data_IF_414011486257
#
_entry.id   IF_414011486257
#
_cell.length_a   1.000
_cell.length_b   1.000
_cell.length_c   1.000
_cell.angle_alpha   90.00
_cell.angle_beta   90.00
_cell.angle_gamma   90.00
#
_symmetry.space_group_name_H-M   'P 1'
#
loop_
_entity.id
_entity.type
_entity.pdbx_description
1 polymer ?
#
# COMPACT_ATOMS: atom_id res chain seq x y z
N UNK A 1 11.89 73.58 -35.22
CA UNK A 1 12.60 72.04 -35.10
C UNK A 1 11.64 71.00 -35.00
N UNK A 2 11.37 69.69 -35.59
CA UNK A 2 10.65 68.74 -35.63
C UNK A 2 11.83 67.48 -35.75
N UNK A 3 11.71 66.79 -35.05
CA UNK A 3 12.40 65.35 -34.71
C UNK A 3 11.59 64.27 -35.30
N UNK A 4 12.12 63.84 -36.46
CA UNK A 4 11.17 62.53 -36.33
C UNK A 4 11.34 61.13 -35.52
N UNK A 5 10.19 60.86 -35.70
CA UNK A 5 9.95 59.60 -34.38
C UNK A 5 10.01 58.47 -35.47
N UNK A 6 10.98 58.03 -35.20
CA UNK A 6 11.34 56.22 -35.74
C UNK A 6 10.51 55.22 -35.10
N UNK A 7 9.55 54.77 -35.61
CA UNK A 7 9.30 53.30 -35.53
C UNK A 7 9.87 52.49 -35.45
N UNK A 8 10.15 51.81 -34.83
CA UNK A 8 10.65 50.62 -34.81
C UNK A 8 9.87 48.82 -34.88
N UNK A 9 9.56 48.67 -36.43
CA UNK A 9 8.32 47.44 -36.64
C UNK A 9 9.34 46.59 -36.03
N UNK A 10 8.67 45.67 -34.94
CA UNK A 10 9.17 44.27 -34.76
C UNK A 10 8.04 43.63 -35.14
N UNK A 11 8.84 42.52 -35.70
CA UNK A 11 8.14 40.97 -36.44
C UNK A 11 8.27 40.15 -35.27
N UNK A 12 6.76 39.61 -34.89
CA UNK A 12 6.47 38.80 -34.21
C UNK A 12 6.65 37.26 -35.04
N UNK A 13 7.96 36.65 -34.94
CA UNK A 13 7.81 35.51 -35.73
C UNK A 13 6.77 34.67 -34.84
N UNK A 14 5.83 34.10 -35.28
CA UNK A 14 4.77 33.26 -34.95
C UNK A 14 5.72 31.64 -35.22
N UNK A 15 6.10 31.60 -33.63
CA UNK A 15 6.68 29.97 -33.30
C UNK A 15 5.38 29.06 -33.27
N UNK A 16 5.09 28.06 -34.38
CA UNK A 16 4.25 27.55 -33.97
C UNK A 16 4.24 26.51 -32.54
N UNK A 17 3.07 26.14 -32.08
CA UNK A 17 2.77 25.39 -31.34
C UNK A 17 2.91 23.80 -32.02
N UNK A 18 3.78 23.52 -31.33
CA UNK A 18 4.45 21.81 -30.94
C UNK A 18 3.65 20.65 -30.04
N UNK A 19 2.90 19.82 -31.05
CA UNK A 19 1.85 18.98 -30.59
C UNK A 19 2.34 18.55 -29.28
N UNK A 20 1.78 18.20 -27.90
CA UNK A 20 2.16 17.79 -27.49
C UNK A 20 1.01 16.57 -26.69
N UNK A 21 1.67 15.44 -28.11
CA UNK A 21 0.73 13.91 -27.87
C UNK A 21 1.68 13.21 -27.62
N UNK A 22 2.65 13.29 -26.47
CA UNK A 22 2.81 12.15 -25.97
C UNK A 22 1.46 11.35 -24.75
N UNK A 23 0.53 10.49 -25.47
CA UNK A 23 -0.25 9.63 -24.55
C UNK A 23 0.55 9.28 -23.61
N UNK A 24 0.15 9.03 -22.08
CA UNK A 24 1.10 8.06 -21.84
C UNK A 24 1.00 6.70 -22.19
N UNK A 25 1.65 6.28 -22.98
CA UNK A 25 2.04 4.85 -22.85
C UNK A 25 1.02 3.49 -21.83
N UNK A 26 0.25 2.98 -22.09
CA UNK A 26 -0.62 2.22 -21.51
C UNK A 26 0.85 1.12 -20.77
N UNK A 27 1.48 1.56 -19.47
CA UNK A 27 2.03 0.38 -19.04
C UNK A 27 0.96 -0.56 -19.25
N UNK A 28 1.84 -1.96 -19.71
CA UNK A 28 0.85 -2.90 -19.85
C UNK A 28 1.12 -4.02 -18.81
N UNK A 29 0.41 -3.79 -17.52
CA UNK A 29 0.31 -4.84 -16.34
C UNK A 29 0.38 -6.10 -16.30
N UNK A 30 0.10 -6.58 -17.72
CA UNK A 30 -0.32 -8.24 -17.89
C UNK A 30 1.05 -9.24 -17.64
N UNK A 31 2.05 -8.24 -18.05
CA UNK A 31 3.22 -9.08 -18.01
C UNK A 31 4.57 -8.91 -17.27
N UNK A 32 4.12 -8.87 -15.98
CA UNK A 32 5.03 -8.75 -14.73
C UNK A 32 4.62 -10.44 -14.13
N UNK A 33 5.45 -11.54 -14.95
CA UNK A 33 5.32 -12.85 -14.81
C UNK A 33 6.34 -12.67 -13.20
N UNK A 34 4.97 -12.40 -12.50
CA UNK A 34 5.17 -12.71 -10.74
C UNK A 34 5.24 -14.22 -10.65
N UNK A 35 6.10 -14.75 -10.08
CA UNK A 35 6.03 -16.13 -9.25
C UNK A 35 4.39 -16.24 -8.83
N UNK A 36 3.54 -17.20 -9.23
CA UNK A 36 2.24 -17.57 -8.84
C UNK A 36 2.39 -17.91 -7.52
N UNK A 37 2.75 -16.85 -6.70
CA UNK A 37 2.32 -17.37 -4.70
C UNK A 37 0.92 -17.79 -4.26
N UNK A 38 0.44 -18.98 -5.00
CA UNK A 38 -0.86 -19.18 -4.99
C UNK A 38 -1.80 -18.61 -3.87
N UNK A 39 -2.71 -19.16 -3.56
CA UNK A 39 -3.58 -18.64 -2.04
C UNK A 39 -2.38 -18.44 -0.51
N UNK A 40 -2.84 -17.10 -0.67
CA UNK A 40 -1.97 -16.83 0.96
C UNK A 40 -2.69 -16.92 1.97
N UNK A 41 -4.01 -17.77 2.06
CA UNK A 41 -4.86 -17.67 3.05
C UNK A 41 -4.10 -18.81 4.22
N UNK A 42 -3.93 -18.50 5.38
CA UNK A 42 -3.16 -19.18 6.50
C UNK A 42 -3.22 -18.66 7.67
N UNK A 43 -2.87 -18.99 8.93
CA UNK A 43 -2.18 -18.69 10.34
C UNK A 43 -0.81 -17.73 10.04
N UNK A 44 -0.47 -16.50 10.29
CA UNK A 44 0.88 -15.89 10.15
C UNK A 44 1.49 -15.82 11.58
N UNK A 45 2.81 -15.70 12.13
CA UNK A 45 3.08 -15.18 13.07
C UNK A 45 3.67 -13.71 12.62
N UNK A 46 2.98 -12.84 13.64
CA UNK A 46 3.37 -11.32 13.45
C UNK A 46 4.64 -10.78 14.07
N UNK A 47 5.45 -9.91 13.46
CA UNK A 47 6.36 -9.43 14.34
C UNK A 47 6.32 -7.72 13.24
N UNK A 48 6.56 -6.81 14.57
CA UNK A 48 6.83 -5.59 14.24
C UNK A 48 6.99 -4.72 14.34
N UNK A 49 6.96 -3.39 15.02
CA UNK A 49 7.81 -2.17 15.80
C UNK A 49 6.36 -1.07 15.88
N UNK A 50 6.29 -0.40 16.96
CA UNK A 50 5.25 0.30 17.34
C UNK A 50 5.52 1.43 17.08
N UNK A 51 5.03 2.44 16.69
CA UNK A 51 5.12 4.26 16.78
C UNK A 51 6.28 4.70 17.67
N UNK A 52 6.91 4.21 18.37
CA UNK A 52 7.43 4.33 19.72
C UNK A 52 8.91 3.79 19.42
N UNK A 53 9.19 2.74 18.22
CA UNK A 53 10.24 2.22 18.44
C UNK A 53 9.96 0.55 19.28
N UNK A 54 9.29 0.30 19.87
CA UNK A 54 8.59 -0.70 20.64
C UNK A 54 8.66 -1.92 19.72
N UNK A 55 9.12 -3.15 19.48
CA UNK A 55 8.96 -4.07 19.32
C UNK A 55 7.43 -4.76 19.33
N UNK A 56 6.55 -5.27 18.76
CA UNK A 56 5.48 -5.82 19.42
C UNK A 56 5.39 -7.20 18.78
N UNK A 57 5.18 -8.56 18.91
CA UNK A 57 4.70 -9.91 18.55
C UNK A 57 3.53 -10.33 18.61
N UNK A 58 3.02 -11.43 17.60
CA UNK A 58 1.45 -11.72 17.50
C UNK A 58 1.53 -12.76 16.46
N UNK A 59 -0.15 -13.07 16.67
CA UNK A 59 -0.98 -14.17 15.06
C UNK A 59 -1.68 -12.51 14.19
N UNK A 60 -0.79 -12.78 13.24
CA UNK A 60 -2.67 -12.91 12.05
C UNK A 60 -3.15 -13.66 11.20
N UNK A 61 -4.49 -13.59 10.83
CA UNK A 61 -4.99 -14.61 10.46
C UNK A 61 -5.62 -14.56 8.88
N UNK A 62 -5.19 -15.03 7.60
CA UNK A 62 -5.26 -14.66 6.40
C UNK A 62 -6.69 -15.13 6.06
N UNK A 63 -7.38 -14.40 5.40
CA UNK A 63 -8.71 -15.34 4.99
C UNK A 63 -9.01 -14.87 3.43
N UNK A 64 -9.19 -15.76 2.40
CA UNK A 64 -9.79 -15.22 1.38
C UNK A 64 -11.28 -15.41 1.55
N UNK A 65 -11.82 -14.27 0.50
CA UNK A 65 -13.08 -14.42 0.22
C UNK A 65 -13.19 -13.79 -0.80
N UNK A 66 -13.66 -14.68 -1.60
CA UNK A 66 -13.74 -14.03 -3.36
C UNK A 66 -12.52 -13.26 -3.77
N UNK A 67 -12.54 -12.07 -4.36
CA UNK A 67 -11.79 -11.30 -4.75
C UNK A 67 -10.53 -10.63 -3.71
N UNK A 68 -10.96 -10.30 -2.40
CA UNK A 68 -10.32 -10.09 -1.38
C UNK A 68 -9.78 -11.06 -0.42
N UNK A 69 -9.07 -10.19 0.43
CA UNK A 69 -8.63 -11.17 2.10
C UNK A 69 -8.92 -10.63 2.96
N UNK A 70 -9.60 -11.20 3.72
CA UNK A 70 -10.11 -10.53 5.37
C UNK A 70 -8.79 -11.06 6.10
N UNK A 71 -8.27 -10.09 6.84
CA UNK A 71 -7.26 -9.97 7.74
C UNK A 71 -7.17 -9.74 9.46
N UNK A 72 -6.83 -10.29 9.95
CA UNK A 72 -7.42 -10.50 11.65
C UNK A 72 -6.11 -10.27 12.14
N UNK A 73 -5.23 -9.19 13.03
CA UNK A 73 -4.25 -9.04 13.50
C UNK A 73 -4.66 -9.27 15.24
N UNK A 74 -3.96 -9.96 16.19
CA UNK A 74 -3.97 -10.28 17.45
C UNK A 74 -2.75 -9.92 17.81
N UNK A 75 -2.10 -8.83 18.22
CA UNK A 75 -0.83 -8.66 18.68
C UNK A 75 -0.78 -7.71 19.93
N UNK A 76 0.65 -7.65 20.18
CA UNK A 76 1.11 -6.80 21.81
C UNK A 76 -0.15 -6.76 22.75
N UNK A 77 -0.20 -8.03 24.05
CA UNK A 77 -0.65 -7.65 25.03
C UNK A 77 -2.47 -7.37 25.09
N UNK A 78 -2.92 -7.98 23.72
CA UNK A 78 -3.71 -8.86 23.49
C UNK A 78 -5.04 -7.68 22.78
N UNK A 79 -4.77 -6.71 21.93
CA UNK A 79 -5.25 -5.50 20.71
C UNK A 79 -5.33 -6.47 20.17
N UNK A 80 -6.73 -6.75 18.87
CA UNK A 80 -7.07 -7.40 17.96
C UNK A 80 -7.86 -6.01 17.05
N UNK A 81 -8.00 -5.98 15.45
CA UNK A 81 -7.98 -5.35 14.94
C UNK A 81 -8.10 -6.16 13.74
N UNK A 82 -9.50 -5.98 13.06
CA UNK A 82 -9.69 -6.67 11.63
C UNK A 82 -9.76 -5.35 10.60
N UNK A 83 -9.02 -6.16 9.01
CA UNK A 83 -9.13 -4.95 8.15
C UNK A 83 -9.23 -6.37 6.67
N UNK A 84 -9.53 -5.34 5.50
CA UNK A 84 -9.84 -5.80 4.12
C UNK A 84 -8.20 -5.65 3.54
N UNK A 85 -7.84 -6.57 2.36
CA UNK A 85 -7.01 -6.08 1.66
C UNK A 85 -7.21 -6.84 -0.09
N UNK A 86 -6.58 -6.33 -0.43
CA UNK A 86 -6.77 -6.20 -1.51
C UNK A 86 -5.25 -7.00 -2.11
N UNK A 87 -5.27 -8.10 -3.29
CA UNK A 87 -3.87 -8.33 -4.07
C UNK A 87 -3.22 -7.99 -5.50
N UNK A 88 -2.60 -7.53 -5.79
CA UNK A 88 -2.17 -7.60 -6.78
C UNK A 88 -0.83 -8.49 -7.07
N UNK A 89 -0.51 -9.25 -8.13
CA UNK A 89 0.79 -9.77 -8.27
C UNK A 89 1.12 -10.68 -6.88
N UNK A 90 2.14 -9.81 -6.32
CA UNK A 90 3.05 -10.36 -5.10
C UNK A 90 2.69 -9.17 -4.11
N UNK A 91 1.92 -7.98 -4.12
CA UNK A 91 1.78 -7.22 -3.48
C UNK A 91 0.52 -7.08 -2.91
N UNK A 92 0.32 -7.23 -1.52
CA UNK A 92 -1.05 -7.04 -0.89
C UNK A 92 -1.37 -5.65 0.10
N UNK A 93 -2.31 -4.72 -0.30
CA UNK A 93 -2.22 -3.45 0.47
C UNK A 93 -3.74 -4.13 1.43
N UNK A 94 -3.55 -3.42 2.72
CA UNK A 94 -4.75 -3.97 3.56
C UNK A 94 -4.91 -2.38 4.26
N UNK A 95 -6.21 -1.83 4.42
CA UNK A 95 -6.89 -1.03 5.13
C UNK A 95 -7.86 -1.83 6.46
N UNK A 96 -6.98 -1.14 7.72
CA UNK A 96 -7.68 -1.89 8.85
C UNK A 96 -8.27 -0.51 9.72
N UNK A 97 -9.47 -0.91 10.87
CA UNK A 97 -9.30 -0.17 12.27
C UNK A 97 -9.55 -0.66 13.45
N UNK A 98 -9.47 0.08 14.52
CA UNK A 98 -9.64 -0.67 15.34
C UNK A 98 -9.71 0.55 16.45
N UNK A 99 -11.32 0.12 17.82
CA UNK A 99 -11.54 1.51 18.41
C UNK A 99 -10.27 2.22 19.35
N UNK A 100 -10.15 3.26 19.07
CA UNK A 100 -9.20 3.90 20.43
C UNK A 100 -9.81 4.94 21.35
N UNK A 101 -8.67 5.45 22.49
CA UNK A 101 -9.99 6.07 23.35
C UNK A 101 -10.51 7.43 23.05
N UNK A 102 -10.28 8.24 21.92
CA UNK A 102 -10.76 9.06 21.51
C UNK A 102 -11.21 9.21 20.39
N UNK A 103 -12.02 7.99 19.65
CA UNK A 103 -12.48 7.58 18.28
C UNK A 103 -11.82 6.20 17.64
N UNK A 104 -11.82 6.20 16.46
CA UNK A 104 -11.64 4.94 15.61
C UNK A 104 -10.19 5.08 15.46
N UNK A 105 -9.00 4.37 15.31
CA UNK A 105 -7.85 4.21 14.88
C UNK A 105 -7.86 3.69 13.77
N UNK A 106 -7.61 4.12 12.20
CA UNK A 106 -6.92 3.54 11.06
C UNK A 106 -5.94 3.47 10.81
N UNK A 107 -5.76 2.17 10.01
CA UNK A 107 -4.28 2.57 9.32
C UNK A 107 -4.58 1.91 7.97
N UNK A 108 -3.36 1.53 7.24
CA UNK A 108 -2.65 0.66 6.14
C UNK A 108 -1.95 -0.24 5.99
N UNK A 109 -1.54 -1.23 5.71
CA UNK A 109 -0.76 -2.21 5.50
C UNK A 109 0.32 -2.26 4.05
N UNK A 110 0.88 -2.06 3.52
CA UNK A 110 1.23 -2.63 2.83
C UNK A 110 2.69 -3.84 2.57
N UNK A 111 2.42 -4.66 2.01
CA UNK A 111 3.30 -6.01 1.63
C UNK A 111 3.52 -6.17 0.27
N UNK A 112 4.74 -6.86 0.43
CA UNK A 112 4.86 -7.54 -0.57
C UNK A 112 5.15 -8.94 0.17
N UNK A 113 4.51 -10.23 -0.93
CA UNK A 113 4.48 -11.39 -0.90
C UNK A 113 5.75 -11.96 -1.55
N UNK A 114 6.79 -12.75 -0.33
CA UNK A 114 7.57 -13.44 -0.99
C UNK A 114 7.56 -14.89 -0.37
N UNK A 115 8.17 -15.99 -1.26
CA UNK A 115 7.80 -17.48 -1.66
C UNK A 115 8.03 -17.81 0.06
N UNK A 116 7.42 -18.85 0.22
CA UNK A 116 7.21 -19.61 1.42
C UNK A 116 5.72 -19.01 2.72
N UNK A 117 4.90 -18.97 2.17
CA UNK A 117 4.38 -17.68 2.21
C UNK A 117 4.63 -16.48 3.02
N UNK A 118 5.68 -15.49 3.02
CA UNK A 118 5.98 -14.42 3.74
C UNK A 118 5.28 -13.25 3.42
N UNK A 119 5.19 -12.03 4.34
CA UNK A 119 4.59 -11.14 4.13
C UNK A 119 5.19 -10.16 4.57
N UNK A 120 6.15 -9.17 3.72
CA UNK A 120 7.21 -8.13 4.07
C UNK A 120 6.66 -6.75 4.06
N UNK A 121 6.56 -6.03 4.65
CA UNK A 121 5.69 -4.78 4.70
C UNK A 121 5.65 -3.98 5.64
N UNK A 122 5.17 -2.73 4.99
CA UNK A 122 4.68 -1.50 6.24
C UNK A 122 3.54 -0.96 6.48
N UNK A 123 3.02 -0.84 7.99
CA UNK A 123 1.84 0.10 8.16
C UNK A 123 2.33 1.64 8.52
N UNK A 124 1.32 2.20 8.78
CA UNK A 124 1.04 3.50 9.37
C UNK A 124 -0.55 3.81 9.62
N UNK A 125 -0.89 4.69 10.67
CA UNK A 125 -2.32 4.73 11.49
C UNK A 125 -2.57 6.09 11.55
N UNK A 126 -3.50 6.50 11.93
CA UNK A 126 -4.30 7.81 11.86
C UNK A 126 -5.32 7.88 12.58
N UNK A 127 -5.61 8.15 14.19
CA UNK A 127 -4.26 9.29 14.13
C UNK A 127 -3.29 8.78 14.67
N UNK A 128 -2.06 10.04 14.32
CA UNK A 128 -0.53 9.78 15.07
C UNK A 128 0.26 10.81 14.53
N UNK A 129 1.45 10.18 14.67
CA UNK A 129 2.59 10.64 13.74
C UNK A 129 2.51 11.34 12.44
N UNK A 130 1.66 10.00 11.64
CA UNK A 130 2.41 10.00 10.25
C UNK A 130 3.51 8.75 9.84
N UNK A 131 4.17 8.46 10.94
CA UNK A 131 5.49 7.59 10.45
C UNK A 131 4.98 5.86 10.13
N UNK A 132 6.03 5.43 9.00
CA UNK A 132 5.77 4.57 8.78
C UNK A 132 6.62 3.41 9.84
N UNK A 133 5.86 2.65 9.77
CA UNK A 133 6.50 1.26 10.56
C UNK A 133 6.53 0.15 9.58
N UNK A 134 7.49 -0.96 10.13
CA UNK A 134 7.86 -2.16 9.51
C UNK A 134 7.16 -3.58 9.94
N UNK A 135 6.61 -3.96 9.71
CA UNK A 135 6.27 -5.65 9.65
C UNK A 135 6.28 -6.93 9.10
N UNK A 136 5.97 -7.74 9.36
CA UNK A 136 6.33 -9.00 8.88
C UNK A 136 5.69 -9.97 9.54
N UNK A 137 4.71 -10.54 8.21
CA UNK A 137 4.24 -11.55 8.81
C UNK A 137 4.69 -13.37 8.52
N UNK A 138 5.16 -14.10 9.06
CA UNK A 138 5.65 -15.33 8.36
C UNK A 138 4.43 -16.58 9.03
N UNK A 139 4.33 -16.99 7.88
CA UNK A 139 3.47 -18.45 7.61
C UNK A 139 3.80 -19.50 8.61
N UNK A 140 2.71 -20.17 9.31
CA UNK A 140 2.66 -20.82 10.28
C UNK A 140 2.06 -22.05 9.62
N UNK A 141 0.84 -21.94 9.49
CA UNK A 141 0.07 -23.56 8.87
C UNK A 141 -1.46 -22.71 7.84
N UNK A 142 -2.26 -23.66 7.51
CA UNK A 142 -3.32 -23.72 6.40
C UNK A 142 -4.21 -22.94 7.79
N UNK A 143 -5.20 -22.37 6.91
CA UNK A 143 -6.52 -22.63 7.70
C UNK A 143 -7.10 -24.18 7.88
N UNK A 144 -7.42 -24.28 9.22
CA UNK A 144 -8.42 -25.26 9.63
C UNK A 144 -9.40 -25.47 8.44
N UNK A 145 -10.17 -26.49 8.35
CA UNK A 145 -11.25 -26.97 7.21
C UNK A 145 -12.52 -26.66 8.30
N UNK A 146 -13.40 -25.96 7.74
CA UNK A 146 -14.16 -25.69 8.19
C UNK A 146 -15.33 -27.25 8.23
N UNK A 147 -15.47 -27.89 9.51
CA UNK A 147 -16.31 -28.74 9.74
C UNK A 147 -17.35 -28.38 9.59
#
# INVERSE_FOLDING_TARGET
>A
MVCPLLVLVATLGLSSPGDPKESPSKVDISKAVTPDVGDISGYYSCKGVEVGGKPYSGIAVVIKKNDVYLIQWMVGGGSTFSGVAIRQGDTLAASWAMPGERGIIRGVNLYKIESGPRLVGRWASVPGPGIVQNEVLTFLKKLDPEE
#
